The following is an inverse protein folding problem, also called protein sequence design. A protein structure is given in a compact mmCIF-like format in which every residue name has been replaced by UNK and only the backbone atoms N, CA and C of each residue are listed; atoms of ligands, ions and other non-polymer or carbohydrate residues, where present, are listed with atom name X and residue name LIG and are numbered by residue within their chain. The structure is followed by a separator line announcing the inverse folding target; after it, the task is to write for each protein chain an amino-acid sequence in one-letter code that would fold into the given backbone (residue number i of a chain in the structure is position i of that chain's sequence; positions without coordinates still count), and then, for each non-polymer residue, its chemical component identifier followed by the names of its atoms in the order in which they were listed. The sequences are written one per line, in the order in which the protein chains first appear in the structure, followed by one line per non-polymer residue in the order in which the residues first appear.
data_IF_593604200910
#
_entry.id   IF_593604200910
#
_cell.length_a   1.000
_cell.length_b   1.000
_cell.length_c   1.000
_cell.angle_alpha   90.00
_cell.angle_beta   90.00
_cell.angle_gamma   90.00
#
_symmetry.space_group_name_H-M   'P 1'
#
loop_
_entity.id
_entity.type
_entity.pdbx_description
1 polymer ?
#
# COMPACT_ATOMS: atom_id res chain seq x y z
N UNK A 1 5.51 -3.08 -30.41
CA UNK A 1 6.42 -1.99 -29.35
C UNK A 1 5.75 -1.40 -27.61
N UNK A 2 5.94 -2.32 -26.93
CA UNK A 2 5.55 -2.36 -25.60
C UNK A 2 6.35 -1.03 -25.00
N UNK A 3 6.16 -0.02 -24.10
CA UNK A 3 7.38 0.88 -23.73
C UNK A 3 7.62 -0.14 -22.12
N UNK A 4 8.69 -0.70 -22.62
CA UNK A 4 9.29 -0.98 -21.12
C UNK A 4 9.84 0.24 -20.60
N UNK A 5 8.95 0.82 -19.71
CA UNK A 5 9.36 1.82 -18.87
C UNK A 5 8.82 1.44 -17.48
N UNK A 6 10.77 0.57 -17.18
CA UNK A 6 10.90 0.35 -15.72
C UNK A 6 11.01 2.22 -15.04
N UNK A 7 10.12 1.74 -14.15
CA UNK A 7 9.96 2.99 -12.99
C UNK A 7 10.54 2.42 -12.00
N UNK A 8 11.28 3.67 -11.22
CA UNK A 8 12.11 3.72 -10.19
C UNK A 8 11.24 3.42 -9.20
N UNK A 9 12.17 2.93 -7.94
CA UNK A 9 11.67 3.33 -6.50
C UNK A 9 11.19 3.76 -6.03
N UNK A 10 11.95 5.31 -6.20
CA UNK A 10 11.37 6.72 -5.36
C UNK A 10 10.22 7.22 -6.53
N UNK A 11 9.71 6.75 -7.54
CA UNK A 11 9.03 7.39 -8.97
C UNK A 11 7.65 6.40 -8.52
N UNK A 12 7.94 5.07 -7.70
CA UNK A 12 6.96 4.24 -7.43
C UNK A 12 6.29 4.88 -5.51
N UNK A 13 7.16 5.16 -5.08
CA UNK A 13 6.71 5.60 -3.74
C UNK A 13 6.28 6.92 -3.80
N UNK A 14 6.45 8.10 -4.93
CA UNK A 14 5.82 9.39 -4.56
C UNK A 14 4.77 9.10 -5.66
N UNK A 15 4.33 8.15 -6.33
CA UNK A 15 3.25 7.86 -6.84
C UNK A 15 1.99 7.09 -5.91
N UNK A 16 2.76 6.24 -5.23
CA UNK A 16 1.98 5.94 -4.03
C UNK A 16 1.33 6.94 -3.33
N UNK A 17 2.22 7.70 -2.38
CA UNK A 17 1.93 8.93 -1.53
C UNK A 17 1.14 9.74 -2.25
N UNK A 18 1.40 10.27 -3.34
CA UNK A 18 -0.07 11.34 -4.29
C UNK A 18 -1.11 11.10 -4.86
N UNK A 19 -1.01 9.57 -4.14
CA UNK A 19 -2.55 8.88 -4.44
C UNK A 19 -3.23 8.45 -3.44
N UNK A 20 -2.27 8.24 -2.46
CA UNK A 20 -2.93 8.21 -1.41
C UNK A 20 -4.41 9.32 -0.78
N UNK A 21 -4.34 10.48 -0.26
CA UNK A 21 -5.46 11.38 -0.47
C UNK A 21 -6.42 11.44 -1.44
N UNK A 22 -6.33 10.30 -2.70
CA UNK A 22 -7.15 10.59 -3.52
C UNK A 22 -8.10 9.32 -2.91
N UNK A 23 -7.34 8.26 -2.64
CA UNK A 23 -8.13 7.39 -1.85
C UNK A 23 -8.88 7.74 -0.56
N UNK A 24 -8.33 8.41 0.26
CA UNK A 24 -8.74 8.89 1.71
C UNK A 24 -10.15 9.96 1.07
N UNK A 25 -9.66 10.65 0.04
CA UNK A 25 -11.31 11.12 -0.88
C UNK A 25 -12.42 10.51 -0.89
N UNK A 26 -12.12 9.51 -2.10
CA UNK A 26 -12.75 8.68 -2.56
C UNK A 26 -13.43 7.61 -1.07
N UNK A 27 -12.87 7.39 -0.24
CA UNK A 27 -13.80 6.36 1.11
C UNK A 27 -14.23 7.60 1.58
N UNK A 28 -14.50 8.81 1.65
CA UNK A 28 -14.33 9.68 2.87
C UNK A 28 -16.24 9.77 3.28
N UNK A 29 -16.99 8.79 2.87
CA UNK A 29 -18.30 8.72 3.12
C UNK A 29 -18.92 7.00 4.08
N UNK A 30 -17.27 6.55 4.38
CA UNK A 30 -17.47 4.99 4.83
C UNK A 30 -16.73 5.51 6.29
N UNK A 31 -17.49 5.39 6.85
CA UNK A 31 -17.42 5.47 8.84
C UNK A 31 -16.22 4.12 9.09
N UNK A 32 -16.48 3.33 8.72
CA UNK A 32 -15.39 2.44 9.44
C UNK A 32 -14.08 2.22 8.96
N UNK A 33 -13.75 3.41 8.04
CA UNK A 33 -12.67 4.13 6.60
C UNK A 33 -11.55 4.87 7.68
N UNK A 34 -10.31 4.16 7.58
CA UNK A 34 -9.47 5.09 7.95
C UNK A 34 -8.22 5.74 7.07
N UNK A 35 -7.94 7.02 7.22
CA UNK A 35 -7.41 7.59 6.05
C UNK A 35 -5.59 7.27 5.99
N UNK A 36 -5.38 6.81 4.81
CA UNK A 36 -4.09 7.07 4.65
C UNK A 36 -2.81 7.69 4.98
N UNK A 37 -3.40 8.83 4.42
CA UNK A 37 -2.63 10.36 4.94
C UNK A 37 -3.10 11.01 6.26
N UNK A 38 -2.37 11.71 6.68
CA UNK A 38 -1.03 12.33 6.02
C UNK A 38 0.25 10.69 7.02
N UNK A 39 -0.24 10.04 7.99
CA UNK A 39 0.91 9.27 8.58
C UNK A 39 1.02 7.82 7.72
N UNK A 40 1.75 8.10 7.21
CA UNK A 40 2.13 6.95 6.04
C UNK A 40 2.90 6.14 6.87
N UNK A 41 4.19 6.58 7.53
CA UNK A 41 4.93 5.31 8.72
C UNK A 41 4.45 4.86 9.46
N UNK A 42 3.45 5.00 9.98
CA UNK A 42 2.45 4.61 11.36
C UNK A 42 1.17 3.74 10.65
N UNK A 43 0.83 3.57 9.06
CA UNK A 43 -0.27 3.28 8.12
C UNK A 43 0.05 2.14 7.97
N UNK A 44 -0.82 0.99 8.95
CA UNK A 44 -0.15 -0.22 8.40
C UNK A 44 -1.08 -0.48 6.76
N UNK A 45 -2.13 -0.06 6.54
CA UNK A 45 -2.27 -0.55 5.18
C UNK A 45 -1.59 -0.11 4.10
N UNK A 46 -1.21 1.48 4.69
CA UNK A 46 0.02 1.90 3.38
C UNK A 46 1.85 1.41 3.46
N UNK A 47 1.77 1.04 4.07
CA UNK A 47 3.12 0.36 4.59
C UNK A 47 2.81 -1.14 3.21
N UNK A 48 1.31 -1.40 3.71
CA UNK A 48 0.93 -2.96 3.11
C UNK A 48 1.21 -3.03 1.71
N UNK A 49 0.83 -1.85 1.06
CA UNK A 49 0.48 -1.20 -0.51
C UNK A 49 1.94 -0.71 -0.94
N UNK A 50 2.78 -0.06 0.14
CA UNK A 50 4.27 0.21 -0.50
C UNK A 50 5.11 -0.67 -0.89
N UNK A 51 4.91 -1.97 0.27
CA UNK A 51 5.73 -3.52 0.42
C UNK A 51 5.47 -4.65 -1.09
N UNK A 52 4.30 -4.27 -1.21
CA UNK A 52 3.41 -4.80 -2.48
C UNK A 52 3.88 -4.36 -3.76
N UNK A 53 4.23 -3.08 -3.91
CA UNK A 53 4.82 -2.33 -5.17
C UNK A 53 6.08 -2.39 -5.29
N UNK A 54 6.71 -2.22 -4.47
CA UNK A 54 8.42 -2.44 -4.44
C UNK A 54 8.86 -4.14 -4.27
N UNK A 55 7.86 -4.97 -3.62
CA UNK A 55 8.62 -6.55 -2.97
C UNK A 55 7.82 -7.33 -3.93
N UNK A 56 6.24 -7.00 -4.69
CA UNK A 56 5.48 -7.74 -5.53
C UNK A 56 6.36 -8.41 -6.90
N UNK A 57 7.69 -8.27 -7.00
CA UNK A 57 8.20 -8.98 -7.62
C UNK A 57 9.11 -9.48 -7.51
N UNK A 58 9.31 -9.61 -6.37
CA UNK A 58 9.99 -10.48 -5.70
C UNK A 58 9.21 -12.12 -4.88
N UNK A 59 8.08 -11.91 -4.86
CA UNK A 59 7.10 -12.66 -4.26
C UNK A 59 7.02 -14.14 -4.98
N UNK A 60 7.17 -14.95 -4.66
CA UNK A 60 7.11 -16.53 -5.57
C UNK A 60 6.11 -16.64 -6.18
N UNK A 61 5.75 -16.78 -6.91
CA UNK A 61 4.84 -16.43 -8.52
C UNK A 61 3.99 -14.95 -8.24
N UNK A 62 4.74 -14.18 -8.00
CA UNK A 62 3.65 -12.91 -7.38
C UNK A 62 2.95 -12.66 -6.64
N UNK A 63 2.57 -13.85 -5.84
CA UNK A 63 1.47 -14.05 -5.06
C UNK A 63 1.48 -12.66 -3.78
N UNK A 64 0.34 -12.26 -3.56
CA UNK A 64 0.29 -10.92 -2.58
C UNK A 64 -0.02 -11.62 -1.34
N UNK A 65 -0.55 -13.15 -0.76
CA UNK A 65 -1.00 -13.17 0.26
C UNK A 65 -0.24 -12.95 1.34
N UNK A 66 0.98 -13.42 0.88
CA UNK A 66 2.38 -13.95 2.01
C UNK A 66 2.36 -12.19 2.81
N UNK A 67 2.17 -11.27 1.83
CA UNK A 67 2.27 -10.01 2.34
C UNK A 67 0.87 -9.30 2.94
N UNK A 68 -0.12 -10.26 2.33
CA UNK A 68 -1.24 -9.08 2.88
C UNK A 68 -1.53 -9.98 4.16
N UNK A 69 -1.51 -10.99 4.15
CA UNK A 69 -1.86 -12.04 5.72
C UNK A 69 -0.98 -11.74 6.40
N UNK A 70 0.47 -11.21 6.39
CA UNK A 70 0.98 -10.50 7.48
C UNK A 70 0.75 -9.46 8.03
N UNK A 71 0.33 -8.13 7.10
CA UNK A 71 0.20 -6.88 7.64
C UNK A 71 -1.49 -7.02 8.34
N UNK A 72 -2.09 -7.76 7.67
CA UNK A 72 -3.03 -8.10 8.27
C UNK A 72 -3.70 -8.92 9.71
N UNK A 73 -2.59 -9.22 10.47
CA UNK A 73 -2.36 -10.51 11.78
C UNK A 73 -1.78 -8.52 12.45
N UNK A 74 -1.08 -7.97 11.77
CA UNK A 74 -0.34 -6.72 12.19
C UNK A 74 -0.99 -6.03 12.72
N UNK A 75 -2.17 -5.63 11.85
CA UNK A 75 -3.42 -4.33 12.05
C UNK A 75 -4.66 -5.11 12.83
N UNK A 76 -4.47 -6.76 12.68
CA UNK A 76 -5.40 -7.18 14.47
C UNK A 76 -5.19 -6.73 14.83
N UNK A 77 -3.44 -6.89 15.44
CA UNK A 77 -2.68 -7.09 16.99
C UNK A 77 -2.94 -5.69 17.28
N UNK A 78 -2.26 -4.31 16.38
CA UNK A 78 -2.67 -3.31 17.14
C UNK A 78 -3.95 -2.84 17.36
N UNK A 79 -5.25 -3.33 16.77
CA UNK A 79 -6.29 -2.97 17.37
C UNK A 79 -6.97 -3.82 18.78
N UNK A 80 -6.60 -4.82 19.24
CA UNK A 80 -6.43 -5.47 20.38
C UNK A 80 -6.32 -3.94 21.45
#
# INVERSE_FOLDING_TARGET
MGRSGSTSERELLYDTTHLAPVVDRQNANDKTYRPLAPNFDDNIAFQAAKELVLEGTTQPNGYTEPILHRRRREFKAAQK
#
